data_IF_276525268091
#
_entry.id   IF_276525268091
#
_cell.length_a   1.000
_cell.length_b   1.000
_cell.length_c   1.000
_cell.angle_alpha   90.00
_cell.angle_beta   90.00
_cell.angle_gamma   90.00
#
_symmetry.space_group_name_H-M   'P 1'
#
loop_
_entity.id
_entity.type
_entity.pdbx_description
1 polymer ?
#
# COMPACT_ATOMS: atom_id res chain seq x y z
N UNK A 1 16.33 -4.30 42.78
CA UNK A 1 15.11 -4.97 42.79
C UNK A 1 14.07 -3.97 41.21
N UNK A 2 14.28 -4.78 40.47
CA UNK A 2 13.57 -5.20 39.24
C UNK A 2 13.89 -4.43 37.59
N UNK A 3 14.71 -5.12 37.42
CA UNK A 3 14.98 -4.88 35.45
C UNK A 3 13.43 -4.75 34.59
N UNK A 4 13.87 -4.47 33.83
CA UNK A 4 13.30 -3.98 32.62
C UNK A 4 13.27 -2.48 31.79
N UNK A 5 13.58 -2.41 30.39
CA UNK A 5 13.49 -3.70 29.22
C UNK A 5 14.26 -3.27 28.01
N UNK A 6 15.06 -4.21 28.26
CA UNK A 6 16.00 -4.77 26.70
C UNK A 6 15.07 -4.84 25.16
N UNK A 7 14.27 -3.79 25.09
CA UNK A 7 13.52 -3.98 23.57
C UNK A 7 14.87 -4.54 22.40
N UNK A 8 14.77 -5.96 22.66
CA UNK A 8 15.52 -6.00 21.36
C UNK A 8 15.48 -5.79 20.07
N UNK A 9 15.92 -4.49 19.34
CA UNK A 9 15.01 -4.55 17.85
C UNK A 9 16.28 -6.02 17.73
N UNK A 10 15.28 -6.75 17.39
CA UNK A 10 15.57 -7.89 15.96
C UNK A 10 15.82 -7.47 14.57
N UNK A 11 16.84 -6.95 14.27
CA UNK A 11 17.50 -6.83 13.03
C UNK A 11 16.69 -7.84 12.11
N UNK A 12 15.88 -7.76 11.26
CA UNK A 12 15.10 -8.81 10.05
C UNK A 12 16.65 -8.93 9.43
N UNK A 13 17.57 -10.21 9.68
CA UNK A 13 18.06 -10.68 8.66
C UNK A 13 17.94 -10.49 7.45
N UNK A 14 18.52 -10.07 6.57
CA UNK A 14 18.41 -10.03 4.98
C UNK A 14 18.70 -11.29 4.30
N UNK A 15 18.70 -12.69 5.15
CA UNK A 15 18.46 -13.66 4.94
C UNK A 15 16.63 -14.29 4.66
N UNK A 16 16.13 -13.56 6.12
CA UNK A 16 14.47 -13.95 6.40
C UNK A 16 13.67 -12.87 5.33
N UNK A 17 14.05 -11.98 4.93
CA UNK A 17 13.60 -10.97 3.33
C UNK A 17 13.63 -12.14 2.53
N UNK A 18 15.00 -12.62 2.25
CA UNK A 18 14.67 -13.17 0.82
C UNK A 18 14.17 -14.38 0.49
N UNK A 19 13.82 -15.02 1.89
CA UNK A 19 12.77 -16.12 1.81
C UNK A 19 11.97 -16.22 1.92
N UNK A 20 11.04 -15.71 2.51
CA UNK A 20 9.49 -15.16 2.73
C UNK A 20 9.33 -14.94 1.57
N UNK A 21 9.57 -13.86 0.20
CA UNK A 21 9.42 -13.49 -1.07
C UNK A 21 9.53 -14.99 -2.13
N UNK A 22 9.71 -16.03 -1.30
CA UNK A 22 9.89 -17.45 -2.29
C UNK A 22 8.42 -18.06 -2.19
N UNK A 23 7.35 -17.56 -1.65
CA UNK A 23 6.28 -17.99 -0.71
C UNK A 23 4.80 -18.02 -1.68
N UNK A 24 5.14 -16.46 -2.52
CA UNK A 24 3.89 -16.04 -3.16
C UNK A 24 3.33 -17.18 -4.35
N UNK A 25 2.48 -17.61 -4.19
CA UNK A 25 1.75 -18.67 -4.97
C UNK A 25 1.38 -17.64 -6.70
N UNK A 26 2.00 -18.02 -7.69
CA UNK A 26 2.08 -17.48 -8.82
C UNK A 26 0.59 -18.15 -9.72
N UNK A 27 0.27 -17.21 -10.08
CA UNK A 27 -1.28 -17.50 -11.25
C UNK A 27 -0.37 -18.03 -12.40
N UNK A 28 -0.45 -19.47 -12.65
CA UNK A 28 0.27 -19.94 -13.84
C UNK A 28 -1.24 -19.65 -15.31
N UNK A 29 -0.72 -18.93 -16.08
CA UNK A 29 -1.12 -18.57 -17.52
C UNK A 29 -0.37 -20.09 -18.36
N UNK A 30 -1.03 -20.80 -18.43
CA UNK A 30 -0.90 -22.17 -19.73
C UNK A 30 -1.14 -21.80 -20.84
N UNK A 31 -0.45 -21.37 -21.67
CA UNK A 31 -0.29 -21.81 -23.29
C UNK A 31 1.08 -22.52 -23.69
N UNK A 32 1.47 -23.42 -24.46
CA UNK A 32 2.56 -23.55 -24.64
C UNK A 32 3.60 -23.29 -25.98
N UNK A 33 4.73 -24.00 -25.73
CA UNK A 33 5.65 -24.22 -26.57
C UNK A 33 6.43 -23.22 -27.89
N UNK A 34 7.34 -22.43 -27.68
CA UNK A 34 8.25 -22.80 -28.39
C UNK A 34 10.02 -22.98 -27.90
N UNK A 35 10.56 -24.22 -28.45
CA UNK A 35 12.18 -24.49 -27.87
C UNK A 35 13.12 -22.94 -28.76
N UNK A 36 13.38 -22.34 -27.17
CA UNK A 36 14.86 -21.83 -27.50
C UNK A 36 15.84 -22.27 -26.85
N UNK A 37 16.95 -22.18 -26.95
CA UNK A 37 18.31 -22.29 -26.52
C UNK A 37 18.61 -21.73 -24.88
N UNK A 38 19.02 -23.01 -24.04
CA UNK A 38 19.83 -22.34 -23.35
C UNK A 38 20.43 -21.45 -23.00
N UNK A 39 20.44 -20.29 -22.86
CA UNK A 39 21.11 -19.16 -23.02
C UNK A 39 20.63 -18.43 -21.26
N UNK A 40 22.04 -19.19 -20.75
CA UNK A 40 21.82 -18.74 -18.92
C UNK A 40 21.95 -16.86 -19.21
N UNK A 41 21.00 -16.20 -18.67
CA UNK A 41 20.99 -14.71 -18.38
C UNK A 41 21.97 -14.17 -18.24
N UNK A 42 23.00 -13.07 -18.24
CA UNK A 42 23.72 -12.71 -17.46
C UNK A 42 23.11 -11.86 -16.29
N UNK A 43 24.48 -11.94 -15.35
CA UNK A 43 23.51 -11.03 -13.84
C UNK A 43 23.15 -10.33 -14.28
N UNK A 44 23.29 -9.01 -15.16
CA UNK A 44 22.56 -7.94 -15.65
C UNK A 44 21.63 -8.11 -16.34
N UNK A 45 21.28 -9.24 -17.47
CA UNK A 45 20.04 -9.40 -17.59
C UNK A 45 19.17 -9.61 -16.64
N UNK A 46 19.54 -10.49 -15.78
CA UNK A 46 18.87 -11.12 -13.97
C UNK A 46 18.17 -10.10 -13.13
N UNK A 47 19.04 -9.24 -13.37
CA UNK A 47 18.53 -8.01 -12.51
C UNK A 47 17.73 -7.04 -12.97
N UNK A 48 17.78 -6.85 -14.97
CA UNK A 48 17.10 -6.14 -15.42
C UNK A 48 15.54 -6.95 -15.22
N UNK A 49 15.08 -8.47 -15.77
CA UNK A 49 14.02 -8.57 -15.48
C UNK A 49 13.53 -8.32 -14.11
N UNK A 50 14.40 -8.90 -12.93
CA UNK A 50 13.33 -8.38 -11.73
C UNK A 50 13.40 -6.95 -11.69
N UNK A 51 13.95 -5.90 -12.10
CA UNK A 51 13.54 -4.69 -12.18
C UNK A 51 11.94 -4.11 -12.71
N UNK A 52 11.76 -4.98 -14.00
CA UNK A 52 11.49 -5.23 -14.90
C UNK A 52 9.35 -5.51 -13.71
N UNK A 53 10.08 -6.87 -13.49
CA UNK A 53 8.71 -7.19 -12.22
C UNK A 53 8.64 -5.81 -10.78
N UNK A 54 9.14 -5.18 -10.39
CA UNK A 54 9.08 -4.30 -9.43
C UNK A 54 8.67 -3.25 -9.88
N UNK A 55 8.81 -2.89 -10.82
CA UNK A 55 7.76 -1.50 -12.10
C UNK A 55 6.64 -1.82 -12.07
N UNK A 56 5.91 -3.22 -12.38
CA UNK A 56 5.04 -3.67 -12.57
C UNK A 56 4.20 -3.66 -11.30
N UNK A 57 4.84 -3.56 -10.11
CA UNK A 57 4.18 -3.68 -8.70
C UNK A 57 4.19 -2.29 -7.78
N UNK A 58 5.38 -1.62 -8.72
CA UNK A 58 4.90 -0.12 -8.43
C UNK A 58 3.43 0.48 -9.10
N UNK A 59 3.78 0.28 -9.95
CA UNK A 59 2.56 0.50 -10.80
C UNK A 59 1.39 0.18 -10.22
N UNK A 60 1.04 -1.03 -9.94
CA UNK A 60 -0.41 -1.39 -9.28
C UNK A 60 -0.40 -0.75 -7.78
N UNK A 61 0.52 -0.61 -7.16
CA UNK A 61 0.63 0.11 -5.75
C UNK A 61 0.09 1.78 -6.48
N UNK A 62 0.82 2.37 -7.23
CA UNK A 62 0.18 3.74 -7.28
C UNK A 62 -1.18 3.53 -7.70
N UNK A 63 -2.12 2.65 -8.38
CA UNK A 63 -3.64 2.37 -8.82
C UNK A 63 -3.94 2.45 -7.06
N UNK A 64 -3.90 1.08 -6.58
CA UNK A 64 -3.79 1.17 -5.14
C UNK A 64 -4.27 2.27 -4.29
N UNK A 65 -2.83 3.28 -4.25
CA UNK A 65 -3.07 4.68 -3.60
C UNK A 65 -3.95 5.53 -4.00
N UNK A 66 -4.07 5.33 -5.63
CA UNK A 66 -4.93 6.50 -6.12
C UNK A 66 -6.29 6.22 -5.87
N UNK A 67 -7.32 4.47 -5.51
CA UNK A 67 -8.25 3.96 -5.31
C UNK A 67 -8.31 4.69 -4.13
N UNK A 68 -7.63 4.61 -3.38
CA UNK A 68 -7.96 5.09 -1.41
C UNK A 68 -8.14 6.70 -1.84
N UNK A 69 -7.67 6.92 -1.85
CA UNK A 69 -7.51 8.48 -1.77
C UNK A 69 -8.86 9.28 -2.46
N UNK A 70 -9.40 8.54 -3.63
CA UNK A 70 -10.36 8.42 -4.59
C UNK A 70 -11.49 8.31 -3.36
N UNK A 71 -11.81 7.07 -3.23
CA UNK A 71 -12.69 6.24 -1.50
C UNK A 71 -12.71 7.43 -0.56
N UNK A 72 -11.69 8.08 -0.27
CA UNK A 72 -11.99 9.16 0.52
C UNK A 72 -12.30 10.57 0.61
N UNK A 73 -11.94 10.89 -0.74
CA UNK A 73 -12.80 12.04 -0.83
C UNK A 73 -14.56 12.03 -1.22
N UNK A 74 -14.70 10.50 -1.28
CA UNK A 74 -16.34 10.24 -1.52
C UNK A 74 -16.87 10.02 0.54
N UNK A 75 -15.94 9.86 1.10
CA UNK A 75 -16.05 9.91 2.63
C UNK A 75 -16.10 11.45 3.08
N UNK A 76 -14.99 12.02 2.42
CA UNK A 76 -15.49 13.82 2.94
C UNK A 76 -16.27 14.14 2.90
N UNK A 77 -17.11 14.23 1.58
CA UNK A 77 -18.31 14.49 1.25
C UNK A 77 -19.32 14.25 1.84
N UNK A 78 -19.23 12.53 2.35
CA UNK A 78 -20.70 12.29 2.92
C UNK A 78 -20.23 12.90 4.19
N UNK A 79 -19.14 12.86 4.90
CA UNK A 79 -18.67 13.42 6.46
C UNK A 79 -19.39 14.78 6.43
N UNK A 80 -19.08 15.90 5.42
CA UNK A 80 -19.57 17.34 5.00
C UNK A 80 -21.20 17.24 4.62
N UNK A 81 -21.52 16.45 3.81
CA UNK A 81 -23.21 16.29 4.07
C UNK A 81 -23.93 16.02 5.42
N UNK A 82 -23.66 15.48 6.49
CA UNK A 82 -24.14 14.67 7.39
C UNK A 82 -23.52 15.87 8.68
N UNK A 83 -22.54 16.43 8.41
CA UNK A 83 -21.85 17.36 9.56
C UNK A 83 -20.88 15.92 10.37
N UNK A 84 -20.86 14.82 10.27
CA UNK A 84 -19.62 14.60 11.15
C UNK A 84 -18.13 14.97 10.87
N UNK A 85 -17.68 14.88 12.13
CA UNK A 85 -16.20 15.48 11.90
C UNK A 85 -15.31 14.46 11.77
N UNK A 86 -14.64 15.20 10.90
CA UNK A 86 -13.52 15.29 9.97
C UNK A 86 -12.26 13.82 10.78
N UNK A 87 -11.91 14.41 12.02
CA UNK A 87 -10.85 13.49 12.83
C UNK A 87 -11.70 12.38 13.48
N UNK A 88 -11.55 11.06 13.42
CA UNK A 88 -12.32 9.68 13.74
C UNK A 88 -10.89 9.25 14.98
N UNK A 89 -10.41 9.57 15.51
CA UNK A 89 -9.16 9.00 16.64
C UNK A 89 -9.19 7.19 16.66
N UNK A 90 -10.75 6.73 16.82
CA UNK A 90 -10.72 5.32 16.73
C UNK A 90 -10.39 4.54 15.13
N UNK A 91 -11.02 5.31 14.27
CA UNK A 91 -10.60 4.79 12.78
C UNK A 91 -9.25 4.55 12.80
N UNK A 92 -8.74 5.98 12.73
CA UNK A 92 -7.11 6.04 12.91
C UNK A 92 -6.70 4.87 13.36
N UNK A 93 -6.48 4.82 14.57
CA UNK A 93 -6.18 3.52 15.62
C UNK A 93 -6.39 2.21 14.58
N UNK A 94 -7.71 2.21 14.26
CA UNK A 94 -8.12 0.72 13.47
C UNK A 94 -7.53 0.18 12.58
N UNK A 95 -7.31 1.35 11.70
CA UNK A 95 -6.20 1.15 10.48
C UNK A 95 -4.69 0.97 10.64
N UNK A 96 -4.31 1.23 11.92
CA UNK A 96 -2.38 1.26 12.14
C UNK A 96 -2.54 -0.37 12.76
N UNK A 97 -3.94 -0.61 13.51
CA UNK A 97 -3.69 -2.00 14.20
C UNK A 97 -3.91 -2.91 13.30
N UNK A 98 -4.60 -2.91 12.11
CA UNK A 98 -4.69 -3.95 10.97
C UNK A 98 -3.21 -3.72 10.31
N UNK A 99 -2.49 -2.31 9.98
CA UNK A 99 -1.38 -2.63 9.17
C UNK A 99 -0.29 -3.36 9.72
N UNK A 100 -0.23 -3.17 11.26
CA UNK A 100 0.23 -3.73 12.16
C UNK A 100 0.28 -5.24 12.31
N UNK A 101 -0.87 -5.68 12.46
CA UNK A 101 -1.44 -7.06 12.35
C UNK A 101 -0.84 -7.99 10.76
N UNK A 102 -1.21 -6.90 9.81
CA UNK A 102 -0.87 -7.30 8.28
C UNK A 102 1.43 -7.79 8.18
N UNK A 103 1.73 -6.81 8.78
CA UNK A 103 3.18 -6.72 9.38
C UNK A 103 3.53 -8.05 9.59
N UNK A 104 3.23 -7.94 10.74
CA UNK A 104 3.31 -9.68 11.46
C UNK A 104 2.94 -10.95 11.17
N UNK A 105 1.87 -11.34 9.69
CA UNK A 105 1.60 -11.93 9.15
C UNK A 105 2.39 -12.25 8.40
N UNK A 106 3.10 -11.36 7.52
CA UNK A 106 3.54 -11.34 6.43
C UNK A 106 5.12 -10.95 6.58
N UNK A 107 5.78 -11.30 7.63
CA UNK A 107 7.17 -10.58 7.93
C UNK A 107 7.74 -9.44 7.48
N UNK A 108 6.84 -8.86 7.54
CA UNK A 108 6.97 -7.27 7.27
C UNK A 108 7.50 -6.48 8.52
N UNK A 109 8.27 -5.41 8.45
CA UNK A 109 8.15 -4.34 9.55
C UNK A 109 7.21 -3.95 9.96
N UNK A 110 6.44 -4.15 11.55
CA UNK A 110 5.38 -3.24 11.62
C UNK A 110 5.53 -1.85 11.84
N UNK A 111 6.83 -0.82 12.34
CA UNK A 111 7.43 0.12 12.11
C UNK A 111 7.06 1.13 10.91
N UNK A 112 7.96 0.28 9.88
CA UNK A 112 7.46 0.48 8.35
C UNK A 112 6.04 0.27 7.86
N UNK A 113 5.47 -0.42 8.35
CA UNK A 113 3.91 -0.03 8.08
C UNK A 113 3.30 0.98 9.24
N UNK A 114 3.79 1.33 9.78
CA UNK A 114 2.97 2.35 10.48
C UNK A 114 3.57 3.53 10.54
N UNK A 115 4.68 3.90 9.68
CA UNK A 115 5.16 5.13 9.17
C UNK A 115 4.47 5.33 7.60
N UNK A 116 4.51 3.99 6.82
CA UNK A 116 3.96 3.98 5.41
C UNK A 116 1.95 4.43 5.67
N UNK A 117 1.63 4.02 6.80
CA UNK A 117 -0.27 4.49 6.96
C UNK A 117 0.04 6.23 7.25
N UNK A 118 1.16 6.72 8.27
CA UNK A 118 0.82 8.19 8.46
C UNK A 118 0.96 8.51 7.65
N UNK A 119 2.24 8.53 6.43
CA UNK A 119 2.08 9.61 5.38
C UNK A 119 0.77 9.12 4.66
N UNK A 120 0.10 8.04 4.20
CA UNK A 120 -1.19 7.85 3.69
C UNK A 120 -2.45 8.57 4.30
N UNK A 121 -2.27 8.38 5.77
CA UNK A 121 -3.19 9.11 6.31
C UNK A 121 -3.28 10.58 6.37
N UNK A 122 -2.46 11.00 6.61
CA UNK A 122 -1.76 12.70 6.29
C UNK A 122 -2.33 12.87 5.32
N UNK A 123 -2.56 12.51 3.90
CA UNK A 123 -2.45 13.13 2.56
C UNK A 123 -4.04 12.83 3.04
N UNK A 124 -4.88 11.79 3.32
CA UNK A 124 -6.04 11.87 3.36
C UNK A 124 -7.07 13.19 4.13
N UNK A 125 -6.28 13.49 5.05
CA UNK A 125 -6.58 14.37 6.16
C UNK A 125 -6.57 15.73 5.73
N UNK A 126 -5.58 15.88 4.56
CA UNK A 126 -5.01 16.85 3.99
C UNK A 126 -6.71 17.00 2.50
N UNK A 127 -6.34 16.17 1.67
CA UNK A 127 -7.42 16.14 0.44
C UNK A 127 -8.89 16.28 1.23
N UNK A 128 -9.20 15.94 2.54
CA UNK A 128 -10.73 15.41 3.27
C UNK A 128 -11.00 16.90 3.63
N UNK A 129 -9.97 18.02 4.38
CA UNK A 129 -10.04 19.12 5.19
C UNK A 129 -9.93 20.18 3.13
N UNK A 130 -9.92 19.82 2.30
CA UNK A 130 -10.16 20.71 1.09
C UNK A 130 -11.53 20.23 0.56
N UNK A 131 -12.01 19.44 0.47
CA UNK A 131 -13.37 19.50 0.33
C UNK A 131 -14.28 19.42 1.74
N UNK A 132 -14.04 19.98 2.39
CA UNK A 132 -15.22 20.36 3.95
C UNK A 132 -14.78 21.21 3.71
N UNK A 133 -13.86 22.32 3.62
CA UNK A 133 -13.45 23.48 3.71
C UNK A 133 -13.63 24.75 2.81
N UNK A 134 -13.89 23.73 1.43
CA UNK A 134 -14.46 24.50 0.28
C UNK A 134 -16.23 24.82 -0.02
N UNK A 135 -16.29 26.17 0.32
CA UNK A 135 -18.02 26.69 0.04
C UNK A 135 -18.40 26.42 -0.50
N UNK A 136 -18.76 25.74 -1.84
CA UNK A 136 -19.76 25.57 -2.88
C UNK A 136 -19.33 23.99 -3.15
N UNK A 137 -20.64 23.65 -3.66
CA UNK A 137 -21.25 22.30 -4.36
C UNK A 137 -20.11 21.81 -4.93
N UNK A 138 -19.60 20.28 -4.62
CA UNK A 138 -18.49 19.63 -5.20
C UNK A 138 -19.79 18.30 -5.68
N UNK A 139 -19.92 18.71 -6.96
CA UNK A 139 -20.45 17.25 -7.17
C UNK A 139 -19.68 15.97 -7.55
N UNK A 140 -20.17 15.29 -7.04
CA UNK A 140 -20.04 14.05 -6.33
C UNK A 140 -19.81 12.85 -7.53
N UNK A 141 -20.42 13.65 -9.00
CA UNK A 141 -20.69 12.31 -10.32
C UNK A 141 -18.89 13.00 -10.73
N UNK A 142 -18.83 13.97 -10.84
CA UNK A 142 -17.18 14.39 -11.47
C UNK A 142 -15.93 13.94 -10.58
N UNK A 143 -15.95 13.21 -9.64
CA UNK A 143 -15.24 12.79 -8.89
C UNK A 143 -15.34 11.35 -9.35
N UNK A 144 -15.31 11.38 -11.11
CA UNK A 144 -15.54 9.76 -11.81
C UNK A 144 -13.86 8.87 -11.21
N UNK A 145 -14.32 7.50 -11.02
CA UNK A 145 -12.73 7.50 -11.13
C UNK A 145 -11.94 7.67 -11.86
N UNK A 146 -10.83 7.81 -11.98
CA UNK A 146 -10.34 7.77 -13.55
C UNK A 146 -9.91 6.86 -14.15
N UNK A 147 -10.99 6.73 -15.06
CA UNK A 147 -11.14 5.14 -15.82
C UNK A 147 -9.93 5.20 -16.52
N UNK A 148 -8.82 4.35 -16.69
CA UNK A 148 -7.96 4.10 -17.38
C UNK A 148 -8.48 3.29 -18.62
N UNK A 149 -8.92 3.91 -19.85
CA UNK A 149 -9.38 3.18 -21.02
C UNK A 149 -7.64 2.38 -21.21
N UNK A 150 -8.57 0.58 -21.38
CA UNK A 150 -7.48 0.10 -21.86
C UNK A 150 -5.84 0.35 -22.38
#
# INVERSE_FOLDING_TARGET
MHTADDLGHREVSVDVLVQTMQGVPRMENSTRSATAGNSVLTPQQQLEALRTELDGIDSALLEVVRDRIELCCRIAVLKRRHSIPMMQPRRVGAVHEHARTYALSHDLSPEFLDDLYDVLITETCRVEDLIIDADGEIDVAAVAPLRHDA
#
